data_IF_286007788262
#
_entry.id   IF_286007788262
#
_cell.length_a   1.000
_cell.length_b   1.000
_cell.length_c   1.000
_cell.angle_alpha   90.00
_cell.angle_beta   90.00
_cell.angle_gamma   90.00
#
_symmetry.space_group_name_H-M   'P 1'
#
loop_
_entity.id
_entity.type
_entity.pdbx_description
1 polymer ?
#
# COMPACT_ATOMS: atom_id res chain seq x y z
N UNK A 1 -22.63 -15.26 8.07
CA UNK A 1 -21.17 -14.70 8.54
C UNK A 1 -19.95 -15.58 8.35
N UNK A 2 -19.76 -17.08 8.92
CA UNK A 2 -18.90 -18.10 8.65
C UNK A 2 -18.71 -18.85 7.78
N UNK A 3 -19.77 -18.65 6.94
CA UNK A 3 -19.72 -19.20 5.15
C UNK A 3 -19.17 -18.32 4.29
N UNK A 4 -19.32 -16.30 4.59
CA UNK A 4 -18.94 -15.80 3.59
C UNK A 4 -17.80 -15.56 4.27
N UNK A 5 -16.99 -15.41 4.96
CA UNK A 5 -15.66 -15.47 5.61
C UNK A 5 -14.77 -16.34 4.96
N UNK A 6 -15.43 -17.58 5.21
CA UNK A 6 -14.73 -18.63 4.50
C UNK A 6 -14.40 -18.64 2.64
N UNK A 7 -15.66 -18.59 2.58
CA UNK A 7 -15.57 -18.16 0.74
C UNK A 7 -14.38 -17.14 0.37
N UNK A 8 -14.62 -15.66 0.94
CA UNK A 8 -13.64 -14.96 1.19
C UNK A 8 -12.12 -15.26 1.27
N UNK A 9 -11.95 -16.38 2.33
CA UNK A 9 -10.53 -16.55 2.78
C UNK A 9 -10.17 -17.78 1.46
N UNK A 10 -10.84 -18.34 0.95
CA UNK A 10 -10.78 -19.13 0.15
C UNK A 10 -10.15 -18.45 -1.31
N UNK A 11 -11.36 -17.51 -1.80
CA UNK A 11 -10.93 -16.67 -2.81
C UNK A 11 -9.50 -15.85 -2.75
N UNK A 12 -9.62 -15.25 -1.58
CA UNK A 12 -8.46 -14.63 -1.31
C UNK A 12 -6.78 -15.05 -1.56
N UNK A 13 -6.61 -16.93 -1.01
CA UNK A 13 -5.61 -17.81 -1.22
C UNK A 13 -5.42 -18.06 -2.77
N UNK A 14 -6.71 -18.48 -3.24
CA UNK A 14 -7.01 -18.64 -5.04
C UNK A 14 -5.96 -17.51 -5.47
N UNK A 15 -6.68 -16.37 -5.23
CA UNK A 15 -6.20 -15.20 -6.14
C UNK A 15 -4.73 -14.73 -5.79
N UNK A 16 -4.35 -15.46 -4.59
CA UNK A 16 -3.15 -14.93 -4.13
C UNK A 16 -2.21 -16.21 -4.95
N UNK A 17 -2.62 -17.20 -4.64
CA UNK A 17 -1.82 -18.20 -5.82
C UNK A 17 -1.62 -18.06 -7.20
N UNK A 18 -2.71 -17.67 -7.83
CA UNK A 18 -2.70 -17.60 -9.07
C UNK A 18 -1.76 -15.90 -9.07
N UNK A 19 -1.62 -15.27 -8.71
CA UNK A 19 -0.73 -13.95 -8.63
C UNK A 19 1.23 -14.48 -8.22
N UNK A 20 1.10 -14.84 -7.44
CA UNK A 20 2.17 -15.82 -6.95
C UNK A 20 3.00 -16.41 -8.24
N UNK A 21 2.07 -17.25 -8.99
CA UNK A 21 2.27 -17.97 -10.03
C UNK A 21 2.72 -16.99 -11.49
N UNK A 22 1.79 -15.95 -11.61
CA UNK A 22 2.20 -14.98 -12.51
C UNK A 22 3.72 -13.86 -12.76
N UNK A 23 3.69 -13.68 -10.60
CA UNK A 23 4.80 -13.16 -10.51
C UNK A 23 6.09 -13.81 -10.52
N UNK A 24 5.95 -15.27 -10.47
CA UNK A 24 7.47 -16.01 -10.69
C UNK A 24 7.21 -16.50 -11.91
N UNK A 25 6.54 -16.82 -12.70
CA UNK A 25 6.63 -16.98 -14.23
C UNK A 25 7.42 -15.19 -14.86
N UNK A 26 6.71 -14.28 -14.36
CA UNK A 26 7.52 -12.86 -15.55
C UNK A 26 9.03 -13.23 -14.61
N UNK A 27 9.19 -13.31 -13.36
CA UNK A 27 10.72 -12.92 -12.83
C UNK A 27 11.10 -14.31 -12.83
N UNK A 28 11.02 -14.90 -13.59
CA UNK A 28 11.99 -16.44 -14.69
C UNK A 28 12.28 -15.74 -15.60
N UNK A 29 11.77 -14.43 -16.39
CA UNK A 29 12.13 -13.89 -17.78
C UNK A 29 13.44 -13.45 -17.26
N UNK A 30 13.56 -12.94 -15.93
CA UNK A 30 14.73 -11.83 -15.79
C UNK A 30 16.32 -12.62 -16.33
N UNK A 31 17.38 -11.60 -16.83
CA UNK A 31 18.35 -12.21 -16.82
C UNK A 31 18.89 -13.36 -16.17
N UNK A 32 19.60 -14.18 -16.60
CA UNK A 32 19.96 -15.33 -15.34
C UNK A 32 21.43 -14.78 -14.60
N UNK A 33 21.76 -13.25 -14.97
CA UNK A 33 22.87 -12.84 -14.22
C UNK A 33 22.65 -12.50 -13.06
N UNK A 34 21.47 -12.07 -12.55
CA UNK A 34 20.76 -11.69 -11.42
C UNK A 34 20.68 -12.93 -10.28
N UNK A 35 21.14 -13.56 -10.65
CA UNK A 35 21.66 -14.98 -9.63
C UNK A 35 23.15 -15.25 -9.21
N UNK A 36 23.71 -14.40 -9.95
CA UNK A 36 25.40 -15.02 -9.33
C UNK A 36 25.64 -13.43 -8.70
N UNK A 37 26.68 -13.17 -8.27
CA UNK A 37 27.11 -12.24 -7.51
C UNK A 37 28.47 -11.48 -8.71
N UNK A 38 29.69 -12.78 -9.44
CA UNK A 38 30.71 -12.39 -10.05
C UNK A 38 30.24 -13.17 -11.69
N UNK A 39 28.94 -12.94 -12.02
CA UNK A 39 28.99 -13.63 -13.27
C UNK A 39 30.13 -13.52 -14.25
N UNK A 40 30.21 -12.51 -14.90
CA UNK A 40 31.45 -12.51 -16.20
C UNK A 40 33.22 -13.32 -15.77
N UNK A 41 32.88 -13.70 -14.68
CA UNK A 41 34.33 -14.06 -14.03
C UNK A 41 34.41 -15.56 -13.97
N UNK A 42 32.94 -15.86 -13.79
CA UNK A 42 32.65 -17.13 -13.91
C UNK A 42 32.87 -18.19 -15.03
N UNK A 43 33.24 -19.41 -14.91
CA UNK A 43 33.28 -20.23 -16.48
C UNK A 43 32.24 -21.05 -16.10
N UNK A 44 31.91 -21.16 -17.21
CA UNK A 44 30.29 -21.60 -18.39
C UNK A 44 30.18 -22.96 -17.09
N UNK A 45 31.07 -23.93 -17.45
CA UNK A 45 31.01 -25.22 -16.36
C UNK A 45 30.27 -24.82 -14.79
N UNK A 46 30.90 -23.62 -14.05
CA UNK A 46 30.68 -23.30 -12.85
C UNK A 46 29.33 -22.59 -12.92
N UNK A 47 29.18 -22.19 -13.78
CA UNK A 47 27.50 -21.19 -13.69
C UNK A 47 26.69 -22.28 -14.22
N UNK A 48 26.88 -23.25 -14.93
CA UNK A 48 26.16 -24.75 -15.45
C UNK A 48 25.40 -25.02 -13.91
N UNK A 49 26.79 -25.72 -13.08
CA UNK A 49 26.40 -25.95 -12.06
C UNK A 49 25.68 -25.32 -10.62
N UNK A 50 25.90 -24.16 -10.34
CA UNK A 50 25.35 -23.27 -9.39
C UNK A 50 23.35 -23.33 -10.53
N UNK A 51 23.42 -23.02 -11.43
CA UNK A 51 22.46 -23.29 -12.00
C UNK A 51 21.42 -24.31 -11.86
N UNK A 52 22.06 -25.56 -12.28
CA UNK A 52 21.67 -27.05 -11.63
C UNK A 52 21.49 -27.07 -10.21
N UNK A 53 22.28 -26.74 -9.00
CA UNK A 53 22.36 -26.59 -7.57
C UNK A 53 20.84 -25.10 -7.70
N UNK A 54 20.64 -24.89 -7.66
CA UNK A 54 19.69 -23.77 -7.14
C UNK A 54 18.17 -24.50 -8.20
N UNK A 55 18.31 -25.09 -8.83
CA UNK A 55 17.05 -25.89 -9.59
C UNK A 55 16.51 -25.10 -10.73
N UNK A 56 17.58 -23.86 -11.21
CA UNK A 56 16.80 -23.25 -12.11
C UNK A 56 16.82 -24.16 -13.84
N UNK A 57 17.70 -24.78 -13.35
CA UNK A 57 17.29 -26.02 -15.46
C UNK A 57 16.39 -26.64 -14.80
N UNK A 58 15.56 -26.83 -13.94
CA UNK A 58 14.49 -27.78 -13.91
C UNK A 58 13.08 -27.26 -14.67
N UNK A 59 12.11 -28.42 -14.83
CA UNK A 59 10.90 -27.53 -15.26
C UNK A 59 10.38 -27.11 -14.84
N UNK A 60 9.24 -26.02 -15.43
CA UNK A 60 8.86 -25.13 -14.92
C UNK A 60 8.24 -25.45 -13.17
N UNK A 61 7.20 -26.43 -13.93
CA UNK A 61 6.26 -26.65 -12.31
C UNK A 61 7.26 -27.37 -11.27
N UNK A 62 8.37 -27.91 -11.89
CA UNK A 62 9.22 -28.59 -10.60
C UNK A 62 9.56 -27.32 -9.30
N UNK A 63 9.83 -26.07 -10.56
CA UNK A 63 10.50 -25.02 -9.82
C UNK A 63 9.42 -24.00 -9.10
N UNK A 64 7.89 -24.16 -10.14
CA UNK A 64 7.02 -23.86 -8.77
C UNK A 64 6.92 -24.34 -7.95
N UNK A 65 6.82 -25.78 -7.92
CA UNK A 65 6.32 -26.57 -6.68
C UNK A 65 7.14 -25.82 -5.38
N UNK A 66 8.89 -26.55 -6.08
CA UNK A 66 9.74 -25.92 -4.91
C UNK A 66 9.51 -24.49 -4.09
N UNK A 67 9.35 -23.58 -4.99
CA UNK A 67 8.90 -22.07 -4.70
C UNK A 67 7.98 -21.99 -3.72
N UNK A 68 6.45 -22.68 -4.03
CA UNK A 68 5.55 -22.85 -3.24
C UNK A 68 5.87 -23.52 -1.89
N UNK A 69 6.56 -24.81 -1.83
CA UNK A 69 7.23 -24.98 -0.73
C UNK A 69 8.47 -24.67 0.19
N UNK A 70 9.13 -23.81 -0.36
CA UNK A 70 10.45 -22.99 -0.08
C UNK A 70 9.37 -21.92 0.67
N UNK A 71 8.32 -21.15 0.04
CA UNK A 71 7.39 -20.02 0.29
C UNK A 71 6.90 -20.40 1.59
N UNK A 72 5.64 -21.74 2.06
CA UNK A 72 5.43 -22.27 2.98
C UNK A 72 6.28 -22.86 4.49
N UNK A 73 7.79 -23.24 3.80
CA UNK A 73 8.83 -22.97 5.10
C UNK A 73 9.28 -21.18 5.56
N UNK A 74 8.95 -19.99 4.97
CA UNK A 74 9.31 -19.26 5.19
C UNK A 74 10.61 -19.15 4.45
N UNK A 75 11.04 -19.50 4.03
CA UNK A 75 12.45 -19.98 3.21
C UNK A 75 12.15 -18.56 1.99
N UNK A 76 12.86 -17.10 2.36
CA UNK A 76 12.89 -16.29 1.09
C UNK A 76 14.03 -16.21 0.55
N UNK A 77 15.30 -17.27 0.33
CA UNK A 77 16.47 -17.70 -0.06
C UNK A 77 17.29 -16.40 0.20
N UNK A 78 18.32 -16.09 -0.20
CA UNK A 78 19.38 -15.62 -0.03
C UNK A 78 19.61 -14.64 -1.07
N UNK A 79 20.37 -12.90 -0.58
CA UNK A 79 20.45 -11.99 -1.71
C UNK A 79 21.55 -12.20 -2.42
N UNK A 80 21.83 -12.16 -3.69
CA UNK A 80 22.71 -12.55 -4.76
C UNK A 80 23.75 -11.56 -4.94
N UNK A 81 23.05 -10.46 -4.51
CA UNK A 81 24.07 -9.16 -5.16
C UNK A 81 24.31 -7.95 -4.00
N UNK A 82 22.96 -7.50 -3.61
CA UNK A 82 22.92 -6.15 -2.53
C UNK A 82 23.22 -6.72 -1.31
N UNK A 83 23.20 -7.88 -0.32
CA UNK A 83 23.90 -8.65 0.55
C UNK A 83 24.28 -9.96 0.03
N UNK A 84 25.52 -10.26 -0.41
CA UNK A 84 25.58 -11.41 -0.84
C UNK A 84 25.84 -12.54 0.19
N UNK A 85 24.78 -13.46 -0.22
CA UNK A 85 24.80 -14.65 1.25
C UNK A 85 24.04 -14.46 1.70
N UNK A 86 23.50 -13.15 2.38
CA UNK A 86 22.91 -12.72 3.12
C UNK A 86 21.32 -13.08 3.46
N UNK A 87 20.51 -14.14 4.22
CA UNK A 87 19.29 -14.32 4.27
C UNK A 87 18.61 -13.25 3.89
N UNK A 88 17.42 -13.30 3.01
CA UNK A 88 16.54 -12.22 2.39
C UNK A 88 15.57 -11.33 3.24
N UNK A 89 15.13 -12.85 4.30
CA UNK A 89 14.00 -12.63 5.45
C UNK A 89 14.71 -11.48 6.58
N UNK A 90 16.32 -11.77 6.64
CA UNK A 90 16.73 -10.74 7.66
C UNK A 90 17.12 -9.44 6.96
N UNK A 91 16.87 -9.01 5.74
CA UNK A 91 17.28 -8.38 5.19
C UNK A 91 16.41 -7.22 5.14
N UNK A 92 14.94 -7.67 4.89
CA UNK A 92 13.88 -7.20 5.01
C UNK A 92 12.98 -7.09 6.46
N UNK A 93 13.70 -7.83 7.53
CA UNK A 93 12.98 -7.96 9.01
C UNK A 93 14.21 -6.17 9.71
N UNK A 94 15.21 -6.27 8.87
CA UNK A 94 15.96 -4.79 9.24
C UNK A 94 14.97 -3.54 8.46
N UNK A 95 14.66 -3.58 7.42
CA UNK A 95 14.40 -2.17 6.65
C UNK A 95 12.59 -2.04 7.04
N UNK A 96 11.70 -2.76 7.00
CA UNK A 96 10.40 -2.98 7.54
C UNK A 96 10.00 -1.90 8.39
N UNK A 97 10.68 -2.04 10.11
CA UNK A 97 10.04 -1.24 10.78
C UNK A 97 10.45 0.44 10.24
N UNK A 98 11.09 0.70 9.48
CA UNK A 98 11.16 2.26 9.04
C UNK A 98 10.39 2.22 8.26
N UNK A 99 9.54 1.45 7.31
CA UNK A 99 8.76 1.83 6.69
C UNK A 99 7.62 1.89 7.24
N UNK A 100 7.43 0.88 8.27
CA UNK A 100 5.91 0.95 9.01
C UNK A 100 6.11 2.24 9.56
N UNK A 101 6.66 2.39 10.09
CA UNK A 101 7.07 3.58 10.67
C UNK A 101 6.30 5.23 10.35
N UNK A 102 7.44 5.12 8.67
CA UNK A 102 6.53 6.41 8.38
C UNK A 102 5.09 6.13 7.60
N UNK A 103 4.80 4.56 7.09
CA UNK A 103 3.26 4.15 6.90
C UNK A 103 2.88 4.68 7.82
N UNK A 104 2.40 4.26 9.22
CA UNK A 104 1.28 4.73 10.42
C UNK A 104 1.39 5.41 10.46
N UNK A 105 2.83 6.93 10.34
CA UNK A 105 2.70 8.48 10.87
C UNK A 105 2.00 9.02 9.65
N UNK A 106 1.98 8.99 8.91
CA UNK A 106 1.96 9.61 7.51
C UNK A 106 0.12 9.09 7.50
N UNK A 107 -0.08 7.97 7.47
CA UNK A 107 -1.36 7.75 7.43
C UNK A 107 -1.98 8.19 8.77
N UNK A 108 -2.15 8.58 9.60
CA UNK A 108 -2.59 9.00 10.36
C UNK A 108 -2.74 10.58 10.51
N UNK A 109 -1.30 11.07 9.89
CA UNK A 109 -1.77 12.83 8.90
C UNK A 109 -3.03 12.83 8.25
N UNK A 110 -2.93 11.72 7.05
CA UNK A 110 -3.71 11.76 5.84
C UNK A 110 -5.16 12.61 6.85
N UNK A 111 -5.32 11.16 7.58
CA UNK A 111 -6.37 11.23 8.12
C UNK A 111 -6.99 12.34 9.05
N UNK A 112 -6.03 12.89 9.83
CA UNK A 112 -6.30 13.79 10.84
C UNK A 112 -7.10 15.34 10.02
N UNK A 113 -6.33 15.29 8.71
CA UNK A 113 -6.20 16.22 7.79
C UNK A 113 -7.17 16.39 6.99
N UNK A 114 -7.11 15.03 6.37
CA UNK A 114 -8.40 14.87 5.18
C UNK A 114 -9.86 14.45 5.56
N UNK A 115 -9.61 14.00 6.60
CA UNK A 115 -11.37 13.38 7.22
C UNK A 115 -12.00 15.10 7.27
N UNK A 116 -11.21 15.89 8.08
CA UNK A 116 -12.05 16.88 8.42
C UNK A 116 -11.97 17.76 7.37
N UNK A 117 -11.32 17.76 6.51
CA UNK A 117 -11.06 18.62 5.34
C UNK A 117 -12.55 17.94 4.11
N UNK A 118 -13.05 16.63 4.06
CA UNK A 118 -13.80 16.57 3.41
C UNK A 118 -15.55 16.21 3.80
N UNK A 119 -15.47 16.65 5.52
CA UNK A 119 -16.40 16.74 6.57
C UNK A 119 -16.65 18.52 6.13
N UNK A 120 -15.69 19.24 6.34
CA UNK A 120 -16.10 20.66 6.10
C UNK A 120 -16.10 21.01 4.52
N UNK A 121 -15.79 20.25 3.37
CA UNK A 121 -16.18 20.72 2.22
C UNK A 121 -17.67 20.22 1.99
N UNK A 122 -18.27 18.93 2.34
CA UNK A 122 -20.07 18.56 2.59
C UNK A 122 -20.60 19.96 3.03
N UNK A 123 -19.91 20.89 3.66
CA UNK A 123 -20.76 21.43 5.12
C UNK A 123 -20.91 23.13 4.07
N UNK A 124 -19.76 23.73 3.50
CA UNK A 124 -19.50 24.92 3.10
C UNK A 124 -18.91 24.73 1.93
N UNK A 125 -19.84 25.77 0.74
CA UNK A 125 -19.36 26.34 -0.49
C UNK A 125 -17.78 26.45 -0.34
N UNK A 126 -17.02 27.20 0.19
CA UNK A 126 -15.88 27.92 0.71
C UNK A 126 -15.00 26.74 1.09
N UNK A 127 -15.24 25.80 1.94
CA UNK A 127 -14.16 24.69 1.98
C UNK A 127 -14.74 23.74 0.49
N UNK A 128 -15.55 23.73 0.19
CA UNK A 128 -15.59 22.64 -1.19
C UNK A 128 -14.95 23.30 -2.12
N UNK A 129 -14.73 24.71 -3.06
CA UNK A 129 -14.55 25.16 -3.44
C UNK A 129 -12.58 25.10 -3.78
N UNK A 130 -12.10 25.27 -2.44
CA UNK A 130 -10.76 25.22 -1.50
C UNK A 130 -10.20 23.82 -1.57
N UNK A 131 -11.09 22.92 -1.43
CA UNK A 131 -11.03 20.99 -1.31
C UNK A 131 -11.03 20.60 -2.46
N UNK A 132 -11.52 21.49 -3.64
CA UNK A 132 -11.69 20.77 -4.67
C UNK A 132 -10.60 20.90 -5.61
N UNK A 133 -10.18 22.38 -5.45
CA UNK A 133 -8.89 22.94 -6.18
C UNK A 133 -7.33 22.18 -5.60
N UNK A 134 -7.21 21.68 -4.35
CA UNK A 134 -6.48 21.18 -3.60
C UNK A 134 -6.02 19.56 -3.66
N UNK A 135 -7.40 19.32 -3.99
CA UNK A 135 -7.57 17.68 -4.82
C UNK A 135 -7.40 17.40 -5.95
N UNK A 136 -7.73 18.60 -7.00
CA UNK A 136 -7.38 18.49 -8.18
C UNK A 136 -5.88 18.99 -8.70
N UNK A 137 -5.44 19.49 -7.93
CA UNK A 137 -3.73 19.72 -8.30
C UNK A 137 -3.04 18.82 -7.50
N UNK A 138 -3.46 18.01 -6.50
CA UNK A 138 -3.09 16.41 -6.26
C UNK A 138 -2.91 15.71 -7.24
N UNK A 139 -4.22 15.43 -7.63
CA UNK A 139 -4.54 14.46 -8.69
C UNK A 139 -4.00 14.45 -10.30
N UNK A 140 -4.31 15.54 -10.69
CA UNK A 140 -3.90 16.12 -12.05
C UNK A 140 -2.40 16.66 -12.00
N UNK A 141 -1.27 16.68 -10.84
CA UNK A 141 0.01 16.62 -11.17
C UNK A 141 0.65 15.49 -10.68
N UNK A 142 1.36 14.88 -11.82
CA UNK A 142 2.22 13.64 -11.35
C UNK A 142 2.78 13.88 -9.96
N UNK A 143 2.50 13.19 -9.06
CA UNK A 143 3.20 13.28 -7.84
C UNK A 143 4.66 13.11 -7.82
N UNK A 144 5.51 12.53 -8.74
CA UNK A 144 6.93 12.89 -8.55
C UNK A 144 7.02 14.29 -8.92
N UNK A 145 6.74 14.97 -9.55
CA UNK A 145 6.76 16.21 -9.63
C UNK A 145 6.45 17.10 -8.20
N UNK A 146 5.56 17.00 -7.71
CA UNK A 146 5.23 17.93 -6.51
C UNK A 146 6.19 17.31 -5.40
N UNK A 147 6.32 15.69 -5.30
CA UNK A 147 7.51 15.41 -4.15
C UNK A 147 8.92 16.36 -4.37
N UNK A 148 9.11 16.08 -6.06
CA UNK A 148 10.43 16.93 -5.98
C UNK A 148 10.31 18.58 -5.43
N UNK A 149 9.72 19.54 -5.74
CA UNK A 149 9.44 20.31 -5.11
C UNK A 149 9.24 20.48 -4.15
N UNK A 150 8.45 19.58 -3.27
CA UNK A 150 8.41 19.74 -1.72
C UNK A 150 9.60 19.48 -1.03
N UNK A 151 10.77 18.53 -2.12
CA UNK A 151 11.73 18.27 -1.01
C UNK A 151 12.85 19.68 -1.57
N UNK A 152 12.74 19.99 -2.44
CA UNK A 152 13.97 21.32 -3.17
C UNK A 152 13.56 22.48 -2.30
N UNK A 153 11.87 22.69 -2.57
CA UNK A 153 11.73 24.05 -1.66
C UNK A 153 11.18 24.32 0.20
N UNK A 154 10.71 22.89 0.24
CA UNK A 154 10.93 22.91 1.60
C UNK A 154 11.82 22.59 2.36
N UNK A 155 12.98 21.59 1.83
CA UNK A 155 14.14 21.50 2.70
C UNK A 155 15.33 22.82 3.07
N UNK A 156 14.71 24.11 1.60
CA UNK A 156 15.14 25.67 1.85
C UNK A 156 14.35 26.16 3.04
N UNK A 157 12.96 26.22 2.55
CA UNK A 157 12.57 26.96 3.94
C UNK A 157 12.44 26.45 5.30
N UNK A 158 12.95 24.73 5.50
CA UNK A 158 12.76 24.30 6.74
C UNK A 158 14.31 24.64 7.20
N UNK A 159 15.58 24.97 6.29
CA UNK A 159 17.00 24.94 6.97
C UNK A 159 16.84 23.20 6.77
N UNK A 160 17.09 22.65 6.75
CA UNK A 160 17.72 21.33 6.81
C UNK A 160 17.93 20.60 5.60
N UNK A 161 18.25 19.31 5.61
CA UNK A 161 18.91 18.19 4.68
C UNK A 161 18.02 18.15 3.67
N UNK A 162 18.44 17.57 2.54
CA UNK A 162 17.34 16.90 1.42
C UNK A 162 17.29 15.63 1.77
N UNK A 163 18.40 15.12 2.34
CA UNK A 163 18.08 13.38 2.42
C UNK A 163 18.24 12.99 4.16
N UNK A 164 17.28 11.94 3.89
CA UNK A 164 17.04 11.39 6.00
C UNK A 164 18.06 11.36 6.40
N UNK A 165 17.70 11.82 7.49
CA UNK A 165 19.04 10.79 8.55
C UNK A 165 17.75 11.16 10.10
N UNK A 166 18.33 9.75 10.48
CA UNK A 166 17.64 9.14 11.61
C UNK A 166 17.88 9.73 12.96
N UNK A 167 19.08 10.93 12.95
CA UNK A 167 19.18 11.66 14.43
C UNK A 167 18.23 12.75 14.24
N UNK A 168 18.18 13.45 13.10
CA UNK A 168 17.48 14.87 13.32
C UNK A 168 16.05 14.84 12.21
N UNK A 169 15.40 14.83 13.16
CA UNK A 169 13.43 14.75 13.45
C UNK A 169 13.72 15.46 12.26
N UNK A 170 14.05 16.81 12.31
CA UNK A 170 13.30 17.38 10.93
C UNK A 170 13.19 17.05 10.02
N UNK A 171 14.75 15.94 9.33
CA UNK A 171 14.37 15.43 7.95
C UNK A 171 12.89 14.44 8.05
N UNK A 172 12.22 14.49 8.56
CA UNK A 172 11.34 13.38 8.20
C UNK A 172 10.04 14.21 8.60
N UNK A 173 9.86 15.52 8.33
CA UNK A 173 8.85 16.30 8.31
C UNK A 173 8.16 16.13 6.62
N UNK A 174 9.29 16.27 5.91
CA UNK A 174 8.95 16.46 4.17
C UNK A 174 8.80 15.14 3.71
N UNK A 175 9.29 14.05 3.93
CA UNK A 175 9.06 13.15 3.45
C UNK A 175 7.64 12.36 4.03
N UNK A 176 7.24 12.72 5.13
CA UNK A 176 6.02 12.18 5.84
C UNK A 176 4.86 12.78 5.51
N UNK A 177 4.91 14.67 4.96
CA UNK A 177 4.05 15.71 4.39
C UNK A 177 3.94 15.09 3.09
N UNK A 178 4.79 14.95 2.02
CA UNK A 178 5.04 14.30 0.59
C UNK A 178 3.77 12.59 0.73
N UNK A 179 4.38 11.60 1.58
CA UNK A 179 3.82 10.18 1.69
C UNK A 179 2.41 10.71 1.85
N UNK A 180 1.55 11.63 2.87
CA UNK A 180 0.27 11.97 3.48
C UNK A 180 -0.32 12.89 1.98
N UNK A 181 -0.19 13.35 1.52
CA UNK A 181 -0.79 14.70 0.51
C UNK A 181 -1.71 13.48 -0.19
N UNK A 182 -1.26 12.92 -0.99
CA UNK A 182 -1.82 11.70 -1.77
C UNK A 182 -3.28 11.23 -1.07
N UNK A 183 -2.95 10.68 -0.22
CA UNK A 183 -4.40 9.84 0.98
C UNK A 183 -4.82 11.17 1.75
N UNK A 184 -4.43 12.27 1.99
CA UNK A 184 -5.23 13.85 2.53
C UNK A 184 -6.43 13.64 1.22
N UNK A 185 -6.08 13.62 0.25
CA UNK A 185 -6.86 14.74 -1.11
C UNK A 185 -7.77 13.27 -1.25
N UNK A 186 -7.69 11.65 -1.25
CA UNK A 186 -8.11 10.74 -1.35
C UNK A 186 -9.07 10.68 0.24
N UNK A 187 -8.67 10.95 1.01
CA UNK A 187 -9.95 11.01 2.01
C UNK A 187 -11.00 12.10 2.16
N UNK A 188 -10.56 13.62 1.73
CA UNK A 188 -11.26 14.27 1.84
C UNK A 188 -12.15 13.94 0.24
N UNK A 189 -11.94 14.04 -0.61
CA UNK A 189 -13.15 13.39 -2.03
C UNK A 189 -14.09 12.39 -1.46
N UNK A 190 -13.16 11.56 -0.86
CA UNK A 190 -14.36 10.18 -1.13
C UNK A 190 -15.29 10.43 0.20
N UNK A 191 -14.74 11.19 1.47
CA UNK A 191 -16.02 11.53 2.71
C UNK A 191 -17.11 12.66 2.18
N UNK A 192 -16.57 13.25 1.25
CA UNK A 192 -17.33 14.81 0.65
C UNK A 192 -18.50 14.15 -0.25
N UNK A 193 -18.03 13.30 -0.99
CA UNK A 193 -18.85 12.38 -1.88
C UNK A 193 -19.99 11.74 -0.91
N UNK A 194 -19.74 10.27 -0.33
CA UNK A 194 -20.36 9.93 0.65
C UNK A 194 -21.26 11.15 1.48
N UNK A 195 -20.30 11.96 2.65
CA UNK A 195 -21.73 12.73 3.29
C UNK A 195 -22.22 13.78 2.11
N UNK A 196 -22.48 13.70 0.95
CA UNK A 196 -23.37 14.54 0.13
C UNK A 196 -24.14 13.95 -0.57
N UNK A 197 -24.04 12.17 -1.04
CA UNK A 197 -24.86 11.60 -0.72
C UNK A 197 -25.73 10.76 0.21
N UNK A 198 -25.56 10.85 1.62
CA UNK A 198 -26.45 10.66 2.71
C UNK A 198 -27.19 12.11 3.03
N UNK A 199 -26.92 13.12 2.51
CA UNK A 199 -27.64 14.30 2.98
C UNK A 199 -29.02 14.16 2.32
N UNK A 200 -29.07 13.30 0.61
CA UNK A 200 -30.30 13.50 0.06
C UNK A 200 -31.29 12.08 0.70
N UNK A 201 -30.79 11.46 1.68
CA UNK A 201 -31.70 10.47 2.26
C UNK A 201 -32.71 11.01 3.11
N UNK A 202 -34.27 9.71 3.05
CA UNK A 202 -35.42 10.50 3.92
C UNK A 202 -34.86 11.01 5.15
N UNK A 203 -34.09 9.72 5.75
CA UNK A 203 -33.97 9.94 7.36
C UNK A 203 -33.30 11.51 7.67
N UNK A 204 -32.49 11.73 6.80
CA UNK A 204 -31.93 13.43 6.74
C UNK A 204 -33.27 14.54 6.46
N UNK A 205 -34.17 14.11 5.51
CA UNK A 205 -35.66 14.85 5.82
C UNK A 205 -36.46 15.00 6.50
N UNK A 206 -36.09 13.77 7.33
CA UNK A 206 -37.13 13.46 8.00
C UNK A 206 -36.85 14.63 9.96
N UNK A 207 -35.19 13.93 9.46
CA UNK A 207 -34.29 14.85 11.21
C UNK A 207 -34.91 16.12 10.95
N UNK A 208 -34.30 17.07 9.62
CA UNK A 208 -35.18 18.13 9.34
C UNK A 208 -36.43 18.84 10.00
N UNK A 209 -37.38 17.71 9.68
CA UNK A 209 -38.53 18.03 10.08
C UNK A 209 -38.81 18.36 11.54
N UNK A 210 -38.25 17.03 12.18
CA UNK A 210 -38.46 17.59 13.63
C UNK A 210 -37.70 18.29 14.31
N UNK A 211 -36.67 19.04 13.89
CA UNK A 211 -36.34 20.44 13.94
C UNK A 211 -34.73 20.32 14.65
N UNK A 212 -34.39 19.46 14.33
CA UNK A 212 -33.02 19.01 14.55
C UNK A 212 -32.11 19.43 14.56
N UNK A 213 -30.87 20.22 15.18
CA UNK A 213 -30.10 21.16 14.34
C UNK A 213 -28.79 21.00 13.13
N UNK A 214 -28.75 21.23 12.59
CA UNK A 214 -28.40 20.77 11.00
C UNK A 214 -26.59 20.48 11.70
N UNK A 215 -25.78 20.96 12.29
CA UNK A 215 -24.53 20.41 12.99
C UNK A 215 -24.84 19.23 13.31
N UNK A 216 -26.12 19.03 14.24
CA UNK A 216 -26.53 17.53 14.67
C UNK A 216 -26.29 16.54 13.90
N UNK A 217 -27.89 16.78 12.74
CA UNK A 217 -27.60 15.96 11.43
C UNK A 217 -26.34 15.61 10.96
N UNK A 218 -25.67 16.15 10.75
CA UNK A 218 -24.32 16.18 9.98
C UNK A 218 -23.59 15.49 10.52
N UNK A 219 -23.10 15.81 12.05
CA UNK A 219 -22.20 15.15 12.68
C UNK A 219 -22.94 13.64 13.70
N UNK A 220 -24.02 13.49 13.31
CA UNK A 220 -24.38 12.30 14.58
C UNK A 220 -25.10 11.25 13.20
N UNK A 221 -25.88 12.02 11.87
CA UNK A 221 -26.02 10.74 11.15
C UNK A 221 -25.96 11.22 9.91
N UNK A 222 -25.11 11.80 9.62
CA UNK A 222 -24.47 12.00 7.81
C UNK A 222 -22.89 11.59 7.98
N UNK A 223 -22.33 12.13 8.98
CA UNK A 223 -20.76 11.72 9.10
C UNK A 223 -20.84 10.32 9.28
N UNK A 224 -21.29 10.05 10.36
CA UNK A 224 -21.37 8.41 11.18
C UNK A 224 -21.72 7.05 9.82
N UNK A 225 -23.02 7.59 8.66
CA UNK A 225 -22.81 6.70 7.62
C UNK A 225 -22.10 6.79 6.72
N UNK A 226 -21.45 8.37 6.60
CA UNK A 226 -20.65 7.84 5.25
C UNK A 226 -19.70 7.84 5.65
N UNK A 227 -19.14 7.60 6.92
CA UNK A 227 -17.32 6.97 7.16
C UNK A 227 -17.15 5.50 6.96
N UNK A 228 -18.57 4.85 6.94
CA UNK A 228 -18.47 3.12 7.09
C UNK A 228 -17.96 2.91 5.33
N UNK A 229 -17.86 3.43 4.35
CA UNK A 229 -18.01 2.67 3.21
C UNK A 229 -16.24 3.19 3.19
N UNK A 230 -16.19 4.12 4.01
CA UNK A 230 -14.18 4.60 4.08
C UNK A 230 -13.33 3.52 4.86
N UNK A 231 -14.29 2.72 5.70
CA UNK A 231 -13.90 1.54 6.59
C UNK A 231 -13.24 -0.07 5.75
N UNK A 232 -13.53 0.31 4.70
CA UNK A 232 -13.14 -1.01 3.62
C UNK A 232 -11.80 -0.59 2.98
N UNK A 233 -11.67 0.54 2.84
CA UNK A 233 -10.36 1.11 2.07
C UNK A 233 -9.22 1.14 3.05
N UNK A 234 -9.61 1.53 4.93
CA UNK A 234 -8.91 1.96 5.38
C UNK A 234 -7.46 0.66 5.68
N UNK A 235 -7.54 -0.50 5.44
CA UNK A 235 -6.97 -1.46 6.09
C UNK A 235 -5.92 -1.51 4.58
N UNK A 236 -6.46 -2.00 3.33
CA UNK A 236 -5.50 -1.43 2.18
C UNK A 236 -4.41 -0.14 2.39
N UNK A 237 -5.17 0.68 2.31
CA UNK A 237 -4.25 2.33 2.17
C UNK A 237 -3.35 2.02 3.12
N UNK A 238 -3.53 1.22 4.58
CA UNK A 238 -2.49 1.37 5.19
C UNK A 238 -1.61 0.50 5.34
N UNK A 239 -1.71 -0.74 4.78
CA UNK A 239 -0.66 -1.67 4.57
C UNK A 239 -0.25 -1.70 3.32
N UNK A 240 -0.61 -0.74 1.72
CA UNK A 240 0.34 -0.37 0.93
C UNK A 240 1.08 0.78 1.65
N UNK A 241 0.47 2.03 2.37
CA UNK A 241 1.11 2.82 3.18
C UNK A 241 2.39 2.41 3.63
N UNK A 242 2.81 1.27 4.57
CA UNK A 242 3.30 0.68 5.21
C UNK A 242 4.47 -0.52 4.16
N UNK A 243 4.00 -0.71 3.44
CA UNK A 243 5.42 -1.17 2.62
C UNK A 243 5.83 -0.28 2.13
N UNK A 244 6.23 1.25 2.35
CA UNK A 244 6.37 1.86 2.02
C UNK A 244 6.02 2.55 0.58
N UNK A 245 6.30 3.72 0.34
CA UNK A 245 6.68 4.59 -0.40
C UNK A 245 7.78 4.39 -2.03
N UNK A 246 7.80 3.59 -2.16
CA UNK A 246 8.79 3.09 -3.68
C UNK A 246 9.62 4.57 -3.60
N UNK A 247 8.63 5.67 -4.31
CA UNK A 247 9.37 6.80 -4.80
C UNK A 247 10.05 7.67 -3.72
N UNK A 248 9.05 7.83 -2.75
CA UNK A 248 9.68 8.74 -1.30
C UNK A 248 10.59 8.07 -0.78
N UNK A 249 10.92 6.85 -0.34
CA UNK A 249 11.79 6.24 0.42
C UNK A 249 13.43 6.39 -0.57
N UNK A 250 12.60 6.48 -2.00
CA UNK A 250 14.40 6.51 -2.69
C UNK A 250 14.87 7.95 -3.16
N UNK A 251 13.96 9.03 -2.85
CA UNK A 251 13.75 10.54 -3.64
C UNK A 251 14.94 10.89 -2.05
N UNK A 252 13.97 10.54 -1.19
CA UNK A 252 14.36 11.11 0.46
C UNK A 252 16.06 9.99 0.96
N UNK A 253 16.19 8.87 -0.49
CA UNK A 253 17.35 8.08 0.52
C UNK A 253 17.00 7.35 2.12
N UNK A 254 15.83 7.03 2.04
CA UNK A 254 15.30 6.49 3.12
C UNK A 254 15.72 5.01 3.30
N UNK A 255 16.33 4.36 4.17
CA UNK A 255 16.59 2.94 4.56
C UNK A 255 15.51 2.00 4.51
N UNK A 256 14.22 2.31 4.22
CA UNK A 256 13.18 1.19 3.90
C UNK A 256 13.05 0.09 2.95
N UNK A 257 12.07 -0.41 2.57
CA UNK A 257 11.44 -1.49 1.85
C UNK A 257 11.23 -0.86 0.38
N UNK A 258 10.66 0.01 0.44
CA UNK A 258 10.40 1.04 -0.97
C UNK A 258 11.45 0.90 -1.65
N UNK A 259 12.31 1.98 -0.92
CA UNK A 259 13.65 2.50 -1.79
C UNK A 259 14.60 1.04 -2.01
N UNK A 260 14.45 -0.25 -1.13
CA UNK A 260 15.36 -1.21 -1.13
C UNK A 260 14.54 -1.99 -2.14
N UNK A 261 13.32 -2.17 -2.99
CA UNK A 261 13.08 -2.55 -3.96
C UNK A 261 13.72 -1.77 -5.45
N UNK A 262 14.32 -0.69 -5.22
CA UNK A 262 14.41 0.07 -6.63
C UNK A 262 16.00 0.13 -6.29
N UNK A 263 16.60 -0.55 -5.24
CA UNK A 263 18.02 -0.57 -5.23
C UNK A 263 18.35 -2.17 -6.12
N UNK A 264 17.58 -3.16 -5.13
CA UNK A 264 17.41 -4.32 -5.61
C UNK A 264 17.38 -5.00 -7.52
N UNK A 265 16.48 -4.03 -7.65
CA UNK A 265 16.43 -3.70 -8.93
C UNK A 265 17.08 -3.64 -9.79
N UNK A 266 18.05 -2.47 -9.50
CA UNK A 266 19.03 -2.03 -10.41
C UNK A 266 20.52 -2.58 -10.50
N UNK A 267 20.50 -3.38 -9.09
CA UNK A 267 21.38 -4.29 -8.84
C UNK A 267 21.26 -5.40 -9.90
N UNK A 268 20.12 -5.72 -9.80
CA UNK A 268 19.59 -7.07 -10.87
C UNK A 268 19.88 -8.30 -9.68
N UNK A 269 19.20 -8.06 -8.29
CA UNK A 269 19.40 -8.98 -7.72
C UNK A 269 18.16 -9.85 -7.17
N UNK A 270 18.19 -11.03 -8.54
CA UNK A 270 16.72 -11.28 -8.31
C UNK A 270 15.94 -12.40 -7.65
N UNK A 271 16.49 -12.65 -6.58
CA UNK A 271 16.25 -13.00 -5.48
C UNK A 271 15.48 -12.38 -4.35
N UNK A 272 16.28 -11.34 -4.30
CA UNK A 272 15.73 -10.11 -3.40
C UNK A 272 14.53 -9.27 -4.17
N UNK A 273 14.60 -9.06 -5.70
CA UNK A 273 13.36 -8.61 -6.30
C UNK A 273 12.31 -10.01 -6.08
N UNK A 274 12.40 -11.06 -6.29
CA UNK A 274 11.42 -12.21 -5.85
C UNK A 274 10.80 -11.66 -4.84
N UNK A 275 11.74 -12.18 -3.76
CA UNK A 275 10.61 -11.58 -2.70
C UNK A 275 10.04 -10.81 -2.14
N UNK A 276 10.64 -9.35 -2.12
CA UNK A 276 10.48 -7.80 -2.48
C UNK A 276 8.96 -8.07 -2.84
N UNK A 277 8.48 -8.50 -4.29
CA UNK A 277 7.19 -8.59 -5.13
C UNK A 277 5.89 -9.84 -4.44
N UNK A 278 6.86 -10.71 -3.93
CA UNK A 278 6.26 -11.58 -3.34
C UNK A 278 5.41 -10.82 -2.39
N UNK A 279 5.98 -10.22 -1.48
CA UNK A 279 5.96 -9.57 0.11
C UNK A 279 4.95 -8.54 -0.07
N UNK A 280 5.18 -7.87 -1.34
CA UNK A 280 4.12 -6.65 -1.29
C UNK A 280 2.70 -7.05 -2.08
N UNK A 281 2.77 -8.13 -2.92
CA UNK A 281 1.48 -8.51 -3.45
C UNK A 281 0.94 -9.39 -2.43
N UNK A 282 1.19 -10.40 -1.40
CA UNK A 282 1.08 -10.91 -0.17
C UNK A 282 -0.02 -9.53 0.91
N UNK A 283 0.63 -8.31 1.05
CA UNK A 283 0.20 -7.65 1.88
C UNK A 283 -0.52 -7.16 1.15
N UNK A 284 -1.04 -6.50 -0.14
CA UNK A 284 -1.46 -6.13 -0.89
C UNK A 284 -3.27 -6.87 -0.60
N UNK A 285 -3.45 -8.51 -0.90
CA UNK A 285 -4.54 -9.28 -1.00
C UNK A 285 -4.75 -9.54 0.47
N UNK A 286 -4.06 -9.02 1.16
CA UNK A 286 -4.35 -9.32 3.27
C UNK A 286 -5.18 -8.19 3.28
N UNK A 287 -4.38 -7.03 2.50
CA UNK A 287 -5.07 -5.65 2.46
C UNK A 287 -6.83 -5.47 2.48
N UNK A 288 -6.85 -6.23 1.08
CA UNK A 288 -8.17 -6.21 0.51
C UNK A 288 -9.12 -7.26 1.49
N UNK A 289 -9.00 -8.65 2.03
CA UNK A 289 -9.50 -9.06 3.27
C UNK A 289 -9.46 -8.43 4.19
N UNK A 290 -8.64 -8.19 4.83
CA UNK A 290 -9.14 -6.99 6.25
C UNK A 290 -10.54 -6.35 5.72
N UNK A 291 -9.92 -5.85 4.70
CA UNK A 291 -11.05 -4.18 4.72
C UNK A 291 -12.26 -4.76 4.38
N UNK A 292 -12.64 -6.17 3.16
CA UNK A 292 -13.97 -6.46 3.21
C UNK A 292 -14.19 -7.28 4.94
N UNK A 293 -13.38 -7.60 5.52
CA UNK A 293 -13.72 -8.59 6.80
C UNK A 293 -14.86 -7.37 7.71
N UNK A 294 -13.85 -5.97 7.83
CA UNK A 294 -13.89 -5.01 8.62
C UNK A 294 -15.63 -4.22 8.02
N UNK A 295 -15.89 -4.28 6.93
CA UNK A 295 -16.76 -3.61 6.59
C UNK A 295 -18.09 -4.84 6.56
N UNK A 296 -18.02 -5.87 6.88
CA UNK A 296 -18.99 -6.97 7.29
C UNK A 296 -18.89 -6.82 8.80
N UNK A 297 -18.16 -6.25 8.92
CA UNK A 297 -18.45 -6.13 10.78
C UNK A 297 -18.83 -5.01 11.43
N UNK A 298 -18.87 -3.60 10.43
CA UNK A 298 -19.45 -2.48 10.92
C UNK A 298 -20.90 -2.34 9.76
N UNK A 299 -20.88 -2.84 9.15
CA UNK A 299 -22.55 -3.15 8.37
C UNK A 299 -23.53 -4.26 8.30
N UNK A 300 -23.82 -4.18 9.67
CA UNK A 300 -24.88 -5.51 9.98
C UNK A 300 -25.81 -5.75 8.58
N UNK A 301 -26.00 -4.54 7.64
CA UNK A 301 -27.15 -4.74 6.30
C UNK A 301 -26.80 -5.06 5.23
N UNK A 302 -25.57 -5.21 5.23
CA UNK A 302 -25.08 -6.55 4.12
C UNK A 302 -25.01 -7.66 4.52
N UNK A 303 -26.58 -8.30 3.79
CA UNK A 303 -27.17 -9.45 3.51
C UNK A 303 -25.80 -9.93 2.53
N UNK A 304 -24.85 -10.84 2.71
CA UNK A 304 -24.28 -11.81 1.89
C UNK A 304 -25.06 -12.81 1.37
N UNK A 305 -26.27 -12.81 1.36
CA UNK A 305 -27.17 -14.15 1.33
C UNK A 305 -28.10 -13.27 -0.39
N UNK A 306 -27.26 -13.14 -1.19
CA UNK A 306 -28.38 -12.91 -2.41
C UNK A 306 -29.51 -13.99 -2.00
N UNK A 307 -30.79 -13.35 -1.76
CA UNK A 307 -31.99 -13.45 -2.25
C UNK A 307 -32.43 -14.19 -3.60
N UNK A 308 -31.87 -15.36 -3.65
CA UNK A 308 -32.23 -16.48 -5.03
C UNK A 308 -33.79 -16.16 -4.73
N UNK A 309 -34.51 -15.55 -5.81
CA UNK A 309 -35.66 -15.72 -6.05
C UNK A 309 -36.22 -14.51 -5.88
N UNK A 310 -36.68 -13.35 -6.67
CA UNK A 310 -37.29 -12.40 -7.03
C UNK A 310 -37.62 -12.53 -8.52
N UNK A 311 -38.54 -13.42 -9.07
CA UNK A 311 -38.82 -12.98 -10.66
C UNK A 311 -39.41 -11.64 -10.83
#
# INVERSE_FOLDING_TARGET
MLKYVLKRLLSAVFTLAIILTIVFFLLRQMPIEGYFDNFDKMSEAAIQSKLRQMGLNDPFFVQLKRFFTDLLHGNLGASAKYRVGESVAVIIRQKAPISIEFGLVSMLIALVLGVPLGAAMARSKVWDRFGTVFIVLINAVPSAIYYIFIQMYGTQLLGTKMLFDKTLPVTWILPLFSMALGNIAYYAMWLRRYMVDEMTHDYVKLARAKGVPTRRIMMKHVFRNAVVPMIQYLPTSLLYTVCGSIYIESLYSIPGMGGLLVEVISLQDNPMVQALVMIFSCIGIVGLLIGDLLMAAVDPRISFVKKEGSR
#
